data_IF_987943707493
#
_entry.id   IF_987943707493
#
_cell.length_a   1.000
_cell.length_b   1.000
_cell.length_c   1.000
_cell.angle_alpha   90.00
_cell.angle_beta   90.00
_cell.angle_gamma   90.00
#
_symmetry.space_group_name_H-M   'P 1'
#
loop_
_entity.id
_entity.type
_entity.pdbx_description
1 polymer ?
#
# COMPACT_ATOMS: atom_id res chain seq x y z
N UNK A 1 12.40 9.99 -29.74
CA UNK A 1 13.09 9.45 -29.15
C UNK A 1 13.08 8.46 -28.12
N UNK A 2 13.81 7.32 -28.27
CA UNK A 2 13.11 6.39 -27.77
C UNK A 2 14.10 6.42 -26.38
N UNK A 3 13.76 6.20 -24.92
CA UNK A 3 14.91 6.27 -24.16
C UNK A 3 14.89 4.92 -23.63
N UNK A 4 15.95 4.65 -23.95
CA UNK A 4 16.43 3.34 -23.50
C UNK A 4 17.02 3.45 -22.10
N UNK A 5 15.75 3.72 -21.19
CA UNK A 5 16.26 3.40 -19.65
C UNK A 5 16.30 2.31 -19.51
N UNK A 6 16.64 1.33 -19.78
CA UNK A 6 17.08 -0.38 -19.53
C UNK A 6 18.17 -1.34 -20.18
N UNK A 7 19.34 -1.97 -19.66
CA UNK A 7 19.07 -3.16 -20.30
C UNK A 7 18.32 -4.26 -20.54
N UNK A 8 17.92 -4.59 -22.11
CA UNK A 8 17.36 -5.74 -22.15
C UNK A 8 17.47 -7.26 -21.79
N UNK A 9 18.67 -7.21 -21.19
CA UNK A 9 18.88 -8.51 -20.25
C UNK A 9 18.96 -8.54 -19.14
N UNK A 10 18.23 -7.92 -18.31
CA UNK A 10 18.44 -7.52 -16.40
C UNK A 10 18.49 -9.14 -15.92
N UNK A 11 18.32 -10.31 -16.54
CA UNK A 11 18.46 -11.68 -15.40
C UNK A 11 17.14 -12.09 -14.91
N UNK A 12 16.41 -10.89 -15.23
CA UNK A 12 14.98 -11.11 -14.27
C UNK A 12 14.25 -12.34 -15.48
N UNK A 13 13.69 -13.00 -14.18
CA UNK A 13 12.39 -14.24 -14.97
C UNK A 13 11.24 -14.33 -14.22
N UNK A 14 10.26 -14.55 -15.29
CA UNK A 14 8.48 -14.69 -14.29
C UNK A 14 8.58 -15.68 -15.11
N UNK A 15 7.27 -16.28 -14.11
CA UNK A 15 6.77 -17.83 -14.21
C UNK A 15 5.84 -17.64 -14.98
N UNK A 16 5.20 -17.97 -16.65
CA UNK A 16 3.98 -17.84 -17.50
C UNK A 16 3.79 -19.11 -17.64
N UNK A 17 2.09 -19.37 -17.82
CA UNK A 17 1.70 -20.35 -18.09
C UNK A 17 1.45 -20.16 -19.61
N UNK A 18 2.34 -21.02 -20.33
CA UNK A 18 1.81 -21.42 -21.59
C UNK A 18 0.99 -22.43 -21.60
N UNK A 19 0.22 -22.50 -23.04
CA UNK A 19 -0.37 -23.83 -23.00
C UNK A 19 0.77 -24.79 -24.05
N UNK A 20 0.96 -25.83 -24.04
CA UNK A 20 1.96 -26.66 -25.11
C UNK A 20 1.11 -27.87 -26.22
N UNK A 21 1.88 -27.67 -27.27
CA UNK A 21 1.24 -27.52 -28.44
C UNK A 21 0.00 -29.62 -28.20
N UNK A 22 0.23 -29.66 -27.20
CA UNK A 22 -0.90 -31.05 -26.81
C UNK A 22 -1.85 -30.84 -26.09
N UNK A 23 -1.94 -29.13 -25.58
CA UNK A 23 -3.41 -28.89 -24.92
C UNK A 23 -2.76 -28.16 -23.51
N UNK A 24 -2.02 -29.30 -23.11
CA UNK A 24 -1.72 -28.78 -21.53
C UNK A 24 -1.12 -27.63 -20.83
N UNK A 25 -1.66 -27.13 -19.72
CA UNK A 25 -0.87 -25.65 -19.37
C UNK A 25 0.39 -26.35 -18.90
N UNK A 26 1.51 -25.57 -19.34
CA UNK A 26 2.98 -26.01 -18.20
C UNK A 26 3.40 -24.69 -17.94
N UNK A 27 4.08 -24.45 -16.38
CA UNK A 27 4.70 -23.26 -16.21
C UNK A 27 5.97 -23.25 -16.83
N UNK A 28 6.36 -21.93 -17.46
CA UNK A 28 7.61 -21.75 -17.89
C UNK A 28 8.37 -20.74 -17.71
N UNK A 29 9.19 -20.45 -17.71
CA UNK A 29 10.76 -19.62 -16.90
C UNK A 29 11.24 -18.84 -18.16
N UNK A 30 10.35 -17.53 -18.34
CA UNK A 30 10.78 -16.78 -19.27
C UNK A 30 11.14 -15.63 -18.76
N UNK A 31 12.52 -15.42 -19.02
CA UNK A 31 12.94 -14.37 -19.09
C UNK A 31 12.49 -12.60 -19.47
N UNK A 32 12.25 -11.71 -19.00
CA UNK A 32 11.81 -10.74 -19.20
C UNK A 32 12.59 -9.36 -18.75
N UNK A 33 12.45 -8.27 -19.92
CA UNK A 33 13.37 -6.97 -19.52
C UNK A 33 12.50 -6.50 -18.17
N UNK A 34 13.40 -6.30 -17.12
CA UNK A 34 13.23 -5.65 -16.10
C UNK A 34 12.47 -4.64 -16.21
N UNK A 35 12.33 -3.62 -16.65
CA UNK A 35 11.28 -2.11 -17.27
C UNK A 35 9.88 -3.21 -16.82
N UNK A 36 9.54 -4.85 -17.39
CA UNK A 36 8.32 -5.53 -16.82
C UNK A 36 8.46 -5.58 -15.94
N UNK A 37 9.26 -6.04 -14.94
CA UNK A 37 9.22 -6.70 -13.97
C UNK A 37 8.51 -4.83 -12.90
N UNK A 38 9.59 -4.18 -12.69
CA UNK A 38 9.29 -2.29 -12.20
C UNK A 38 7.76 -2.13 -12.53
N UNK A 39 7.50 -2.30 -13.80
CA UNK A 39 6.24 -2.08 -14.20
C UNK A 39 5.09 -3.10 -12.83
N UNK A 40 5.30 -4.31 -13.23
CA UNK A 40 4.61 -5.48 -12.35
C UNK A 40 4.28 -5.32 -11.17
N UNK A 41 5.50 -4.63 -10.43
CA UNK A 41 5.90 -4.01 -8.57
C UNK A 41 4.96 -2.97 -8.63
N UNK A 42 4.77 -1.91 -9.67
CA UNK A 42 4.16 -0.57 -9.39
C UNK A 42 2.86 -0.95 -9.97
N UNK A 43 2.22 -1.90 -10.38
CA UNK A 43 1.00 -2.34 -11.02
C UNK A 43 0.13 -2.55 -9.71
N UNK A 44 0.24 -3.25 -9.09
CA UNK A 44 -0.55 -3.97 -8.10
C UNK A 44 -1.42 -3.68 -6.87
N UNK A 45 -0.72 -2.47 -6.80
CA UNK A 45 -1.41 -0.96 -6.17
C UNK A 45 -2.38 -1.54 -6.47
N UNK A 46 -2.82 -0.61 -7.67
CA UNK A 46 -4.80 -0.45 -8.14
C UNK A 46 -5.76 -1.67 -8.16
N UNK A 47 -5.38 -2.78 -8.34
CA UNK A 47 -6.20 -4.28 -8.23
C UNK A 47 -6.27 -4.43 -6.97
N UNK A 48 -5.50 -3.76 -5.80
CA UNK A 48 -5.94 -4.27 -4.53
C UNK A 48 -6.74 -3.23 -3.74
N UNK A 49 -6.21 -2.02 -4.63
CA UNK A 49 -7.31 -0.87 -3.89
C UNK A 49 -8.99 -0.57 -4.50
N UNK A 50 -9.09 -1.71 -5.70
CA UNK A 50 -9.95 -2.17 -6.39
C UNK A 50 -11.11 -3.04 -5.93
N UNK A 51 -10.54 -3.94 -5.37
CA UNK A 51 -10.88 -5.16 -4.57
C UNK A 51 -11.09 -4.45 -2.76
N UNK A 52 -10.40 -3.68 -2.34
CA UNK A 52 -11.04 -3.24 -1.45
C UNK A 52 -11.91 -2.42 -1.79
N UNK A 53 -12.33 -1.49 -3.05
CA UNK A 53 -13.28 -0.96 -3.29
C UNK A 53 -14.20 -1.52 -2.76
N UNK A 54 -14.75 -2.79 -3.93
CA UNK A 54 -15.78 -3.67 -4.32
C UNK A 54 -15.74 -4.38 -3.03
N UNK A 55 -15.28 -4.79 -1.78
CA UNK A 55 -15.62 -5.06 -0.29
C UNK A 55 -16.17 -4.13 0.04
N UNK A 56 -16.11 -2.71 0.38
CA UNK A 56 -16.50 -1.82 0.90
C UNK A 56 -17.41 -1.05 0.60
N UNK A 57 -17.75 -1.49 -0.65
CA UNK A 57 -19.36 -1.05 -1.54
C UNK A 57 -19.77 -1.99 -1.03
N UNK A 58 -20.17 -3.34 -1.03
CA UNK A 58 -21.11 -4.38 -0.38
C UNK A 58 -21.61 -3.98 1.12
N UNK A 59 -20.16 -3.61 1.56
CA UNK A 59 -20.54 -3.48 3.00
C UNK A 59 -21.41 -2.32 3.54
N UNK A 60 -21.41 -1.12 2.82
CA UNK A 60 -21.76 -0.07 2.97
C UNK A 60 -23.29 0.07 2.04
N UNK A 61 -24.32 -1.31 2.36
CA UNK A 61 -25.79 -1.42 2.07
C UNK A 61 -26.39 -0.37 3.06
N UNK A 62 -25.71 0.87 3.58
CA UNK A 62 -26.83 1.58 4.48
C UNK A 62 -26.06 2.64 5.04
N UNK A 63 -26.91 3.72 4.69
CA UNK A 63 -27.25 4.98 5.53
C UNK A 63 -26.01 6.05 5.17
N UNK A 64 -26.07 6.75 3.98
CA UNK A 64 -25.74 8.36 3.79
C UNK A 64 -24.47 8.46 3.95
N UNK A 65 -23.21 8.85 2.88
CA UNK A 65 -21.99 8.98 2.76
C UNK A 65 -21.60 10.12 3.67
N UNK A 66 -22.94 10.94 3.92
CA UNK A 66 -21.56 12.01 4.64
C UNK A 66 -21.41 11.15 6.85
N UNK A 67 -22.24 10.19 7.08
CA UNK A 67 -22.10 9.60 7.91
C UNK A 67 -20.50 8.90 8.10
N UNK A 68 -20.21 8.47 6.71
CA UNK A 68 -18.84 8.14 6.80
C UNK A 68 -17.76 8.84 6.99
N UNK A 69 -17.98 10.02 6.10
CA UNK A 69 -16.97 11.24 6.05
C UNK A 69 -17.06 11.65 7.78
N UNK A 70 -18.07 12.28 8.65
CA UNK A 70 -18.15 12.27 10.06
C UNK A 70 -17.49 11.20 10.89
N UNK A 71 -17.63 9.99 10.70
CA UNK A 71 -17.10 9.26 11.58
C UNK A 71 -15.27 9.02 11.22
N UNK A 72 -14.89 9.14 10.05
CA UNK A 72 -13.68 9.17 9.65
C UNK A 72 -12.69 10.33 9.99
N UNK A 73 -13.27 11.81 10.51
CA UNK A 73 -13.11 12.94 11.05
C UNK A 73 -12.95 12.71 12.47
N UNK A 74 -13.92 12.62 13.01
CA UNK A 74 -13.79 11.97 14.44
C UNK A 74 -12.78 10.92 14.98
N UNK A 75 -12.54 9.76 14.09
CA UNK A 75 -11.43 9.24 14.40
C UNK A 75 -9.71 9.61 14.08
N UNK A 76 -9.49 10.53 12.89
CA UNK A 76 -8.78 11.37 13.09
C UNK A 76 -8.58 12.56 14.20
N UNK A 77 -9.56 12.99 14.31
CA UNK A 77 -9.29 13.73 15.45
C UNK A 77 -8.92 13.43 16.91
N UNK A 78 -9.76 11.69 17.22
CA UNK A 78 -9.33 11.24 18.53
C UNK A 78 -8.06 10.86 18.37
N UNK A 79 -7.38 10.81 17.18
CA UNK A 79 -5.73 9.89 17.25
C UNK A 79 -4.97 11.35 17.44
N UNK A 80 -5.09 12.21 16.72
CA UNK A 80 -4.72 13.39 16.92
C UNK A 80 -4.33 13.97 18.13
N UNK A 81 -5.45 14.14 19.11
CA UNK A 81 -5.99 14.38 20.50
C UNK A 81 -5.23 13.44 21.54
N UNK A 82 -4.90 12.24 21.13
CA UNK A 82 -3.99 11.05 21.51
C UNK A 82 -2.64 11.66 21.78
N UNK A 83 -2.02 11.86 20.62
CA UNK A 83 -0.44 11.71 19.80
C UNK A 83 -0.33 13.09 20.51
N UNK A 84 -1.24 14.62 21.20
CA UNK A 84 -0.82 15.55 21.56
C UNK A 84 -0.80 15.37 23.03
N UNK A 85 -2.04 14.38 23.79
CA UNK A 85 -1.59 14.25 25.15
C UNK A 85 -0.47 13.03 25.42
N UNK A 86 0.04 12.37 24.77
CA UNK A 86 1.01 11.56 24.56
C UNK A 86 1.98 12.64 24.88
N UNK A 87 2.82 13.81 23.35
CA UNK A 87 3.66 14.45 23.89
C UNK A 87 3.76 15.37 24.81
N UNK A 88 2.65 15.95 25.59
CA UNK A 88 2.43 16.62 26.35
C UNK A 88 2.82 16.04 27.99
N UNK A 89 2.64 14.82 27.84
CA UNK A 89 3.02 14.09 29.19
C UNK A 89 4.55 13.75 28.82
N UNK A 90 4.72 13.26 27.90
CA UNK A 90 6.37 13.26 28.00
C UNK A 90 7.41 14.18 27.76
N UNK A 91 6.57 15.43 27.77
CA UNK A 91 7.54 17.09 27.88
C UNK A 91 7.25 17.51 29.24
N UNK A 92 6.19 17.06 30.02
CA UNK A 92 5.99 17.39 31.50
C UNK A 92 7.07 16.66 32.13
N UNK A 93 7.14 14.80 31.94
CA UNK A 93 8.20 14.07 32.47
C UNK A 93 9.40 14.71 32.42
N UNK A 94 9.74 14.78 31.18
CA UNK A 94 11.40 15.60 30.66
C UNK A 94 11.79 17.27 31.63
N UNK A 95 10.73 18.23 32.16
CA UNK A 95 10.79 19.07 32.87
C UNK A 95 10.60 18.94 34.04
N UNK A 96 9.89 17.84 34.88
CA UNK A 96 10.44 17.66 36.14
C UNK A 96 11.75 16.73 36.59
N UNK A 97 11.93 15.86 35.92
CA UNK A 97 13.58 15.57 35.50
C UNK A 97 14.77 16.45 35.37
N UNK A 98 14.22 17.88 35.00
CA UNK A 98 15.50 19.09 34.58
C UNK A 98 15.43 19.70 35.85
N UNK A 99 14.56 20.10 36.43
CA UNK A 99 13.93 21.21 37.78
C UNK A 99 14.56 20.44 39.22
N UNK A 100 15.13 19.33 39.24
CA UNK A 100 15.26 18.46 40.37
C UNK A 100 16.68 18.27 39.99
N UNK A 101 17.95 19.20 38.91
CA UNK A 101 19.11 19.43 38.76
C UNK A 101 19.46 20.18 38.74
N UNK A 102 18.93 21.41 39.88
CA UNK A 102 19.17 22.53 40.41
C UNK A 102 19.14 22.86 41.72
#
# INVERSE_FOLDING_TARGET
MCSSLHSANGGQTVQRRVKTGDGQWTTMTIPIPTVVSDYNKSMGGVDTSDALIGLYSAARKTRKWYSTIFFHFVDIAVVNAYIIHQQLAATQNKRAKNSGKL
#
